data_IF_356639363384
#
_entry.id   IF_356639363384
#
_cell.length_a   1.000
_cell.length_b   1.000
_cell.length_c   1.000
_cell.angle_alpha   90.00
_cell.angle_beta   90.00
_cell.angle_gamma   90.00
#
_symmetry.space_group_name_H-M   'P 1'
#
loop_
_entity.id
_entity.type
_entity.pdbx_description
1 polymer ?
#
# COMPACT_ATOMS: atom_id res chain seq x y z
N UNK A 1 -7.72 2.81 -4.64
CA UNK A 1 -7.19 2.20 -6.01
C UNK A 1 -6.73 0.59 -6.00
N UNK A 2 -6.66 -0.05 -6.66
CA UNK A 2 -6.62 -1.91 -6.73
C UNK A 2 -5.22 -1.83 -6.39
N UNK A 3 -4.66 -3.00 -5.14
CA UNK A 3 -3.09 -3.22 -5.08
C UNK A 3 -2.13 -3.81 -6.19
N UNK A 4 -2.92 -4.18 -7.05
CA UNK A 4 -2.44 -4.54 -8.53
C UNK A 4 -2.30 -3.12 -9.17
N UNK A 5 -2.39 -1.91 -8.76
CA UNK A 5 -2.71 -0.72 -9.97
C UNK A 5 -1.13 -0.46 -9.77
N UNK A 6 -0.97 -0.48 -11.18
CA UNK A 6 0.88 -0.17 -11.75
C UNK A 6 1.69 -1.29 -11.43
N UNK A 7 1.26 -2.25 -11.21
CA UNK A 7 2.34 -3.49 -11.05
C UNK A 7 2.50 -4.01 -12.32
N UNK A 8 3.61 -4.77 -12.79
CA UNK A 8 3.60 -5.67 -13.91
C UNK A 8 3.83 -6.96 -13.49
N UNK A 9 2.79 -7.52 -13.90
CA UNK A 9 2.26 -8.82 -14.02
C UNK A 9 2.36 -9.53 -15.18
N UNK A 10 3.59 -10.78 -15.26
CA UNK A 10 3.83 -11.92 -15.89
C UNK A 10 3.45 -12.86 -16.07
N UNK A 11 2.59 -13.03 -17.55
CA UNK A 11 1.31 -14.13 -17.30
C UNK A 11 2.03 -15.28 -18.18
N UNK A 12 2.69 -16.90 -17.91
CA UNK A 12 3.11 -17.83 -18.36
C UNK A 12 2.02 -18.71 -18.78
N UNK A 13 1.77 -18.96 -20.55
CA UNK A 13 0.58 -19.64 -20.53
C UNK A 13 1.05 -21.01 -20.73
N UNK A 14 0.57 -21.85 -20.54
CA UNK A 14 1.11 -22.76 -21.46
C UNK A 14 0.36 -24.46 -22.03
N UNK A 15 0.49 -25.12 -22.79
CA UNK A 15 -0.66 -25.72 -23.26
C UNK A 15 -1.32 -26.78 -22.59
N UNK A 16 -2.85 -26.63 -22.87
CA UNK A 16 -3.60 -27.20 -22.30
C UNK A 16 -5.27 -26.55 -22.49
N UNK A 17 -6.22 -26.89 -22.53
CA UNK A 17 -7.75 -26.45 -22.99
C UNK A 17 -7.38 -25.19 -22.14
N UNK A 18 -7.11 -25.15 -20.77
CA UNK A 18 -7.22 -24.24 -19.71
C UNK A 18 -6.98 -22.91 -20.39
N UNK A 19 -5.84 -22.96 -21.21
CA UNK A 19 -5.12 -21.99 -21.88
C UNK A 19 -6.39 -20.66 -22.42
N UNK A 20 -7.04 -20.94 -22.89
CA UNK A 20 -8.42 -19.93 -23.02
C UNK A 20 -8.73 -19.21 -21.85
N UNK A 21 -8.87 -18.93 -20.85
CA UNK A 21 -8.93 -18.57 -19.82
C UNK A 21 -7.95 -17.49 -19.45
N UNK A 22 -6.80 -17.86 -20.08
CA UNK A 22 -5.70 -16.75 -20.07
C UNK A 22 -6.21 -15.26 -20.57
N UNK A 23 -7.43 -15.78 -21.59
CA UNK A 23 -7.53 -14.38 -21.97
C UNK A 23 -8.84 -13.44 -21.12
N UNK A 24 -9.09 -14.10 -20.31
CA UNK A 24 -10.04 -13.26 -19.05
C UNK A 24 -8.88 -13.33 -18.27
N UNK A 25 -7.96 -13.35 -17.79
CA UNK A 25 -6.82 -13.01 -16.75
C UNK A 25 -6.16 -11.92 -17.31
N UNK A 26 -5.73 -11.55 -18.60
CA UNK A 26 -5.54 -10.43 -18.77
C UNK A 26 -6.19 -9.44 -18.86
N UNK A 27 -7.51 -9.53 -19.05
CA UNK A 27 -8.17 -8.45 -18.48
C UNK A 27 -8.40 -8.13 -17.35
N UNK A 28 -9.02 -9.29 -16.65
CA UNK A 28 -9.25 -8.92 -14.95
C UNK A 28 -7.59 -8.02 -14.49
N UNK A 29 -6.87 -7.95 -14.92
CA UNK A 29 -5.70 -7.69 -14.26
C UNK A 29 -5.46 -5.93 -14.82
N UNK A 30 -5.98 -5.92 -16.37
CA UNK A 30 -6.15 -4.99 -17.39
C UNK A 30 -6.96 -3.76 -16.24
N UNK A 31 -7.92 -4.54 -15.49
CA UNK A 31 -9.46 -4.23 -15.32
C UNK A 31 -9.00 -3.36 -13.72
N UNK A 32 -8.17 -4.26 -12.67
CA UNK A 32 -7.32 -3.67 -11.56
C UNK A 32 -6.22 -2.81 -11.92
N UNK A 33 -5.62 -2.50 -12.96
CA UNK A 33 -4.24 -1.80 -13.39
C UNK A 33 -3.37 -1.90 -13.74
N UNK A 34 -2.80 -3.13 -13.37
CA UNK A 34 -2.02 -3.66 -14.00
C UNK A 34 -1.27 -3.86 -15.26
N UNK A 35 0.06 -3.57 -15.45
CA UNK A 35 0.76 -3.68 -16.84
C UNK A 35 0.81 -5.18 -16.82
N UNK A 36 0.27 -5.99 -18.32
CA UNK A 36 0.74 -7.54 -18.70
C UNK A 36 1.18 -7.53 -19.30
N UNK A 37 2.50 -8.69 -19.22
CA UNK A 37 3.29 -8.98 -20.37
C UNK A 37 3.02 -10.79 -20.25
N UNK A 38 2.40 -11.25 -21.51
CA UNK A 38 2.32 -12.60 -21.64
C UNK A 38 3.71 -13.06 -22.03
N UNK A 39 3.61 -14.28 -21.76
CA UNK A 39 4.94 -15.34 -22.05
C UNK A 39 4.29 -16.84 -22.58
N UNK A 40 4.50 -17.48 -23.71
CA UNK A 40 3.76 -18.73 -24.04
C UNK A 40 4.62 -19.81 -24.35
N UNK A 41 3.93 -20.86 -24.44
CA UNK A 41 5.20 -21.90 -24.47
C UNK A 41 4.45 -22.24 -26.28
N UNK A 42 5.35 -23.12 -26.83
CA UNK A 42 5.07 -23.19 -28.27
C UNK A 42 3.61 -24.29 -28.28
N UNK A 43 3.39 -25.01 -27.14
CA UNK A 43 1.83 -26.13 -26.83
C UNK A 43 0.69 -25.33 -26.78
N UNK A 44 1.00 -23.92 -26.44
CA UNK A 44 0.01 -23.08 -26.14
C UNK A 44 -0.75 -21.86 -26.83
N UNK A 45 -0.13 -22.31 -28.10
CA UNK A 45 -0.57 -21.18 -29.45
C UNK A 45 -2.02 -22.30 -29.78
N UNK A 46 -1.57 -23.91 -29.67
CA UNK A 46 -2.80 -24.53 -30.45
C UNK A 46 -3.90 -24.42 -29.41
N UNK A 47 -4.42 -24.05 -28.36
CA UNK A 47 -5.19 -23.45 -27.81
C UNK A 47 -5.61 -22.09 -27.31
N UNK A 48 -4.70 -21.00 -27.49
CA UNK A 48 -5.39 -19.85 -27.67
C UNK A 48 -4.26 -18.88 -28.15
N UNK A 49 -4.71 -18.04 -29.53
CA UNK A 49 -3.66 -17.31 -30.55
C UNK A 49 -2.71 -16.38 -29.59
N UNK A 50 -1.61 -15.66 -29.81
CA UNK A 50 -0.28 -15.09 -29.93
C UNK A 50 -1.55 -13.67 -30.05
N UNK A 51 -1.94 -13.64 -30.98
CA UNK A 51 -3.00 -12.20 -31.75
C UNK A 51 -4.14 -11.81 -30.38
N UNK A 52 -4.42 -12.99 -30.00
CA UNK A 52 -5.86 -12.73 -28.78
C UNK A 52 -5.10 -12.19 -28.02
N UNK A 53 -4.39 -12.59 -27.45
CA UNK A 53 -3.34 -12.22 -25.89
C UNK A 53 -2.56 -11.12 -26.29
N UNK A 54 -1.62 -10.77 -27.37
CA UNK A 54 -1.56 -9.48 -27.89
C UNK A 54 -2.38 -8.08 -27.68
N UNK A 55 -3.47 -8.54 -28.17
CA UNK A 55 -4.59 -7.39 -28.29
C UNK A 55 -5.44 -7.12 -27.20
N UNK A 56 -5.73 -8.25 -25.97
CA UNK A 56 -5.90 -7.99 -24.87
C UNK A 56 -4.84 -6.92 -23.37
N UNK A 57 -3.86 -7.50 -23.72
CA UNK A 57 -2.25 -7.19 -22.95
C UNK A 57 -1.67 -5.77 -23.56
N UNK A 58 -2.24 -5.20 -24.62
CA UNK A 58 -1.65 -4.16 -25.55
C UNK A 58 0.19 -4.35 -25.49
N UNK A 59 -0.21 -5.38 -25.63
CA UNK A 59 1.88 -5.40 -25.75
C UNK A 59 2.08 -7.36 -26.69
N UNK A 60 3.05 -6.97 -27.55
CA UNK A 60 3.37 -8.43 -28.04
C UNK A 60 3.46 -9.90 -26.84
N UNK A 61 3.34 -10.98 -27.88
CA UNK A 61 3.14 -11.89 -26.84
C UNK A 61 4.55 -12.44 -27.40
N UNK A 62 5.12 -12.99 -25.63
CA UNK A 62 6.81 -13.58 -26.40
C UNK A 62 6.88 -15.39 -26.00
N UNK A 63 7.38 -15.88 -26.81
CA UNK A 63 7.18 -17.17 -26.67
C UNK A 63 8.79 -17.84 -27.10
N UNK A 64 9.59 -17.60 -27.84
CA UNK A 64 10.65 -18.24 -28.18
C UNK A 64 12.03 -17.02 -27.26
N UNK A 65 13.15 -17.47 -27.20
CA UNK A 65 14.39 -16.82 -27.29
C UNK A 65 14.74 -15.55 -28.09
N UNK A 66 14.56 -15.83 -29.50
CA UNK A 66 14.91 -14.89 -30.75
C UNK A 66 13.47 -15.25 -31.67
N UNK A 67 12.82 -14.01 -31.77
CA UNK A 67 12.21 -13.86 -33.00
C UNK A 67 12.53 -14.33 -34.26
N UNK A 68 12.18 -15.51 -34.80
CA UNK A 68 12.08 -16.00 -36.17
C UNK A 68 11.73 -15.29 -37.49
N UNK A 69 11.05 -13.92 -37.43
CA UNK A 69 10.51 -13.43 -38.43
C UNK A 69 11.23 -12.22 -38.07
N UNK A 70 11.68 -11.66 -37.05
CA UNK A 70 12.89 -10.39 -36.91
C UNK A 70 13.94 -10.61 -37.77
N UNK A 71 14.54 -10.06 -38.76
CA UNK A 71 15.44 -9.59 -39.19
C UNK A 71 16.95 -9.19 -38.14
N UNK A 72 16.51 -8.25 -37.52
CA UNK A 72 17.41 -7.98 -36.62
C UNK A 72 18.32 -9.10 -35.39
N UNK A 73 17.14 -10.14 -35.35
CA UNK A 73 17.42 -11.26 -34.39
C UNK A 73 17.11 -10.64 -33.38
N UNK A 74 16.21 -9.65 -32.25
CA UNK A 74 16.22 -9.17 -31.06
C UNK A 74 16.42 -10.38 -29.99
N UNK A 75 16.76 -10.32 -29.28
CA UNK A 75 16.68 -11.35 -28.10
C UNK A 75 15.66 -10.95 -26.87
N UNK A 76 14.56 -11.55 -26.90
CA UNK A 76 13.92 -11.73 -25.53
C UNK A 76 14.64 -12.29 -24.73
N UNK A 77 15.30 -11.06 -23.41
CA UNK A 77 16.03 -11.41 -22.21
C UNK A 77 15.26 -11.78 -21.50
N UNK A 78 15.40 -12.82 -20.92
CA UNK A 78 14.37 -13.91 -19.80
C UNK A 78 14.91 -12.95 -18.70
N UNK A 79 15.90 -12.56 -18.22
CA UNK A 79 16.29 -11.81 -17.04
C UNK A 79 16.22 -10.32 -16.58
N UNK A 80 15.64 -9.89 -18.00
CA UNK A 80 15.21 -8.71 -17.94
C UNK A 80 13.73 -8.78 -18.03
N UNK A 81 13.24 -9.75 -18.35
CA UNK A 81 11.56 -10.23 -18.42
C UNK A 81 11.23 -10.44 -16.40
N UNK A 82 12.36 -11.32 -16.35
CA UNK A 82 12.05 -11.67 -14.29
C UNK A 82 12.22 -10.64 -13.57
N UNK A 83 13.03 -9.80 -13.97
CA UNK A 83 13.63 -8.16 -13.75
C UNK A 83 12.51 -7.29 -13.52
N UNK A 84 11.37 -7.34 -14.64
CA UNK A 84 10.53 -6.28 -14.97
C UNK A 84 9.45 -6.74 -14.10
N UNK A 85 8.68 -8.14 -13.55
CA UNK A 85 7.93 -8.87 -13.01
C UNK A 85 7.84 -8.06 -11.46
N UNK A 86 6.73 -7.91 -10.86
CA UNK A 86 6.28 -7.88 -9.54
C UNK A 86 5.58 -8.94 -9.41
N UNK A 87 4.81 -9.56 -10.40
CA UNK A 87 4.53 -11.08 -9.87
C UNK A 87 4.58 -11.79 -11.25
N UNK A 88 4.95 -12.80 -11.28
CA UNK A 88 4.84 -14.06 -12.20
C UNK A 88 3.53 -15.36 -11.91
N UNK A 89 2.63 -15.01 -12.66
CA UNK A 89 1.68 -16.06 -12.26
C UNK A 89 1.88 -17.29 -14.04
N UNK A 90 2.01 -18.45 -13.88
CA UNK A 90 1.86 -19.19 -14.26
C UNK A 90 0.55 -20.05 -14.86
N UNK A 91 -0.35 -19.91 -15.61
CA UNK A 91 -1.95 -20.04 -15.70
C UNK A 91 -2.17 -20.22 -17.10
N UNK A 92 -2.85 -21.57 -17.95
CA UNK A 92 -2.59 -22.60 -17.11
C UNK A 92 -0.95 -23.40 -16.83
N UNK A 93 -0.92 -24.11 -15.55
CA UNK A 93 0.47 -24.80 -15.46
C UNK A 93 0.01 -26.45 -15.83
N UNK A 94 0.61 -26.81 -16.81
CA UNK A 94 1.04 -28.31 -16.71
C UNK A 94 1.50 -29.03 -16.13
N UNK A 95 0.71 -30.09 -16.20
CA UNK A 95 1.52 -31.11 -15.80
C UNK A 95 3.41 -31.30 -16.08
N UNK A 96 3.03 -31.22 -17.72
CA UNK A 96 4.70 -31.21 -18.46
C UNK A 96 5.30 -29.80 -17.95
N UNK A 97 4.83 -28.62 -17.71
CA UNK A 97 5.63 -27.37 -17.11
C UNK A 97 5.91 -27.24 -15.93
N UNK A 98 4.54 -27.70 -14.85
CA UNK A 98 5.37 -28.71 -13.23
C UNK A 98 6.73 -29.45 -13.01
N UNK A 99 6.52 -30.65 -13.66
CA UNK A 99 8.10 -31.29 -13.79
C UNK A 99 9.28 -30.85 -14.29
N UNK A 100 9.23 -29.79 -15.30
CA UNK A 100 10.45 -28.66 -15.83
C UNK A 100 10.11 -27.72 -14.86
N UNK A 101 9.91 -27.07 -14.29
CA UNK A 101 9.78 -26.02 -13.51
C UNK A 101 10.30 -27.19 -11.93
N UNK A 102 10.03 -28.09 -11.09
CA UNK A 102 10.36 -28.61 -10.13
C UNK A 102 11.98 -29.35 -10.41
N UNK A 103 12.16 -29.34 -11.44
CA UNK A 103 13.38 -30.38 -11.71
C UNK A 103 14.73 -29.02 -12.60
N UNK A 104 14.09 -27.43 -12.19
CA UNK A 104 14.84 -26.53 -12.74
C UNK A 104 15.16 -26.97 -14.45
N UNK A 105 14.38 -27.18 -15.28
CA UNK A 105 14.74 -27.16 -16.84
C UNK A 105 14.60 -26.07 -17.31
N UNK A 106 15.80 -25.60 -18.00
CA UNK A 106 15.09 -24.02 -18.64
C UNK A 106 15.18 -24.56 -20.33
N UNK A 107 14.23 -25.27 -21.15
CA UNK A 107 14.07 -25.45 -22.28
C UNK A 107 13.76 -24.63 -23.60
N UNK A 108 12.85 -23.74 -22.78
CA UNK A 108 12.27 -22.60 -23.44
C UNK A 108 12.40 -21.10 -22.69
N UNK A 109 11.80 -20.36 -22.87
CA UNK A 109 11.59 -18.88 -22.67
C UNK A 109 10.98 -18.78 -21.36
N UNK A 110 9.74 -19.04 -20.92
CA UNK A 110 9.19 -19.07 -20.17
C UNK A 110 9.90 -19.87 -18.77
N UNK A 111 10.58 -20.45 -18.43
CA UNK A 111 10.97 -21.41 -18.12
C UNK A 111 12.27 -20.87 -17.44
N UNK A 112 13.18 -20.47 -18.79
CA UNK A 112 14.39 -19.91 -18.11
C UNK A 112 14.01 -18.41 -17.30
N UNK A 113 12.89 -17.59 -17.79
CA UNK A 113 12.18 -16.49 -17.04
C UNK A 113 11.88 -17.04 -15.95
N UNK A 114 11.30 -17.99 -15.60
CA UNK A 114 10.93 -18.52 -14.28
C UNK A 114 12.07 -19.12 -12.94
N UNK A 115 13.06 -19.44 -13.48
CA UNK A 115 14.29 -19.96 -13.19
C UNK A 115 15.17 -18.29 -12.55
N UNK A 116 14.92 -17.68 -13.58
CA UNK A 116 15.23 -15.96 -13.18
C UNK A 116 14.86 -14.78 -12.66
N UNK A 117 13.91 -15.46 -12.19
CA UNK A 117 12.19 -14.39 -11.07
C UNK A 117 12.86 -14.32 -9.88
N UNK A 118 12.77 -12.92 -8.95
CA UNK A 118 12.87 -12.75 -8.01
C UNK A 118 11.76 -12.04 -7.25
N UNK A 119 10.72 -12.02 -8.07
CA UNK A 119 9.15 -11.70 -7.64
C UNK A 119 8.39 -13.34 -7.17
N UNK A 120 7.46 -13.31 -6.44
CA UNK A 120 6.75 -14.00 -6.51
C UNK A 120 6.19 -14.80 -7.24
N UNK A 121 6.38 -16.28 -7.54
CA UNK A 121 5.57 -16.70 -8.77
C UNK A 121 4.80 -17.99 -8.16
N UNK A 122 3.27 -17.46 -8.80
CA UNK A 122 2.49 -18.60 -8.40
C UNK A 122 1.73 -19.38 -9.69
N UNK A 123 1.46 -20.57 -9.79
CA UNK A 123 1.43 -21.47 -10.66
C UNK A 123 -0.06 -21.95 -10.05
N UNK A 124 -0.71 -21.89 -11.06
CA UNK A 124 -2.30 -22.73 -10.88
C UNK A 124 -2.14 -23.39 -12.14
N UNK A 125 -2.51 -24.92 -11.81
CA UNK A 125 -2.40 -26.33 -12.26
C UNK A 125 -3.53 -26.66 -12.83
N UNK A 126 -3.34 -27.37 -14.06
CA UNK A 126 -4.37 -27.74 -15.25
C UNK A 126 -4.28 -28.74 -15.62
N UNK A 127 -4.76 -29.79 -15.50
CA UNK A 127 -4.65 -31.24 -15.73
C UNK A 127 -5.93 -32.52 -15.51
N UNK A 128 -6.17 -33.26 -16.02
CA UNK A 128 -7.37 -34.68 -15.70
C UNK A 128 -6.50 -34.83 -14.55
N UNK A 129 -8.17 -35.34 -14.10
CA UNK A 129 -8.21 -35.81 -12.63
C UNK A 129 -7.11 -36.92 -12.00
N UNK A 130 -6.77 -37.86 -12.91
CA UNK A 130 -6.11 -38.73 -12.51
C UNK A 130 -4.62 -38.07 -12.92
N UNK A 131 -4.18 -37.68 -13.49
CA UNK A 131 -2.98 -36.81 -13.66
C UNK A 131 -3.13 -35.99 -12.19
N UNK A 132 -3.49 -35.58 -12.02
CA UNK A 132 -3.70 -34.49 -11.12
C UNK A 132 -3.37 -35.76 -9.52
N UNK A 133 -4.30 -36.17 -9.43
CA UNK A 133 -3.76 -37.83 -8.42
C UNK A 133 -2.73 -37.96 -8.33
N UNK A 134 -1.92 -38.03 -9.54
CA UNK A 134 -0.90 -39.13 -9.68
C UNK A 134 0.48 -38.78 -8.84
N UNK A 135 1.27 -39.66 -8.21
CA UNK A 135 2.04 -39.54 -6.55
C UNK A 135 3.15 -38.01 -7.66
N UNK A 136 3.78 -38.81 -8.55
CA UNK A 136 4.45 -37.71 -9.24
C UNK A 136 4.53 -36.11 -9.45
N UNK A 137 3.13 -36.07 -9.79
CA UNK A 137 2.59 -34.81 -9.89
C UNK A 137 2.07 -34.36 -8.13
N UNK A 138 1.62 -34.72 -7.36
CA UNK A 138 1.67 -34.76 -6.02
C UNK A 138 3.01 -34.20 -5.74
N UNK A 139 4.04 -34.88 -5.77
CA UNK A 139 5.49 -34.29 -5.22
C UNK A 139 6.00 -32.85 -5.99
N UNK A 140 5.70 -32.99 -7.30
CA UNK A 140 6.16 -31.33 -7.96
C UNK A 140 5.67 -30.84 -7.96
N UNK A 141 4.38 -30.22 -7.24
CA UNK A 141 3.34 -29.89 -6.43
C UNK A 141 4.16 -29.25 -5.42
N UNK A 142 4.19 -30.56 -3.96
CA UNK A 142 5.13 -29.70 -2.83
C UNK A 142 6.48 -29.65 -2.77
N UNK A 143 7.26 -30.15 -4.24
CA UNK A 143 8.55 -29.87 -4.21
C UNK A 143 8.72 -28.38 -4.55
N UNK A 144 7.87 -27.91 -5.19
CA UNK A 144 7.26 -26.27 -5.86
C UNK A 144 7.49 -25.28 -4.34
N UNK A 145 6.08 -25.60 -3.60
CA UNK A 145 5.95 -25.26 -2.53
C UNK A 145 7.08 -25.10 -2.04
N UNK A 146 7.58 -26.07 -1.67
CA UNK A 146 8.79 -26.07 -1.04
C UNK A 146 10.18 -25.36 -1.51
N UNK A 147 10.10 -25.07 -2.42
CA UNK A 147 10.64 -23.97 -3.09
C UNK A 147 10.29 -22.46 -2.99
N UNK A 148 9.22 -22.20 -2.18
CA UNK A 148 8.77 -20.62 -2.13
C UNK A 148 7.59 -20.63 -3.08
N UNK A 149 7.22 -21.35 -4.28
CA UNK A 149 6.50 -21.26 -4.92
C UNK A 149 4.65 -21.47 -4.75
N UNK A 150 4.19 -20.19 -4.81
CA UNK A 150 2.84 -20.03 -4.57
C UNK A 150 1.75 -21.06 -5.30
N UNK A 151 1.41 -21.91 -4.62
CA UNK A 151 -0.17 -22.93 -4.75
C UNK A 151 -1.37 -22.01 -5.32
N UNK A 152 -1.85 -21.92 -6.52
CA UNK A 152 -3.02 -22.16 -6.38
C UNK A 152 -4.10 -23.09 -6.47
N UNK A 153 -4.76 -23.45 -5.58
CA UNK A 153 -5.20 -24.57 -5.58
C UNK A 153 -5.96 -25.57 -6.59
N UNK A 154 -6.38 -26.17 -7.56
CA UNK A 154 -7.18 -26.51 -8.49
C UNK A 154 -8.62 -26.65 -7.53
N UNK A 155 -9.21 -26.17 -8.87
CA UNK A 155 -10.90 -26.69 -8.16
C UNK A 155 -11.50 -27.93 -9.16
N UNK A 156 -12.93 -28.53 -8.57
CA UNK A 156 -14.01 -29.27 -8.63
C UNK A 156 -14.65 -28.97 -9.78
N UNK A 157 -14.75 -29.96 -10.62
CA UNK A 157 -15.81 -30.04 -11.93
C UNK A 157 -15.54 -30.58 -12.71
N UNK A 158 -16.41 -30.68 -13.63
CA UNK A 158 -16.31 -31.20 -14.78
C UNK A 158 -15.31 -30.92 -15.74
N UNK A 159 -14.68 -32.20 -16.57
CA UNK A 159 -13.03 -32.06 -17.17
C UNK A 159 -13.50 -32.07 -18.33
N UNK A 160 -12.47 -31.51 -19.32
CA UNK A 160 -12.48 -32.26 -20.39
C UNK A 160 -12.52 -32.96 -20.93
N UNK A 161 -12.51 -34.69 -20.33
CA UNK A 161 -12.17 -35.90 -20.47
C UNK A 161 -13.35 -36.42 -20.26
N UNK A 162 -14.35 -35.63 -19.80
CA UNK A 162 -15.92 -35.59 -19.37
C UNK A 162 -15.86 -36.30 -17.44
N UNK A 163 -14.69 -36.43 -17.40
CA UNK A 163 -14.79 -37.31 -15.50
C UNK A 163 -15.21 -35.89 -14.83
N UNK A 164 -15.76 -35.87 -13.44
CA UNK A 164 -15.93 -34.81 -12.70
C UNK A 164 -15.04 -35.02 -11.47
N UNK A 165 -14.34 -33.53 -11.19
CA UNK A 165 -13.64 -34.19 -10.26
C UNK A 165 -12.47 -32.82 -9.94
N UNK A 166 -11.48 -33.07 -9.22
CA UNK A 166 -10.46 -32.27 -9.32
C UNK A 166 -9.32 -32.08 -10.05
N UNK A 167 -8.88 -31.08 -10.81
CA UNK A 167 -7.99 -30.86 -11.57
C UNK A 167 -7.83 -29.52 -12.45
N UNK A 168 -8.87 -29.19 -12.39
CA UNK A 168 -10.07 -27.90 -12.83
C UNK A 168 -8.86 -26.73 -12.67
N UNK A 169 -8.25 -25.90 -13.58
CA UNK A 169 -7.81 -24.76 -13.10
C UNK A 169 -9.24 -23.56 -12.73
N UNK A 170 -8.71 -23.14 -11.34
CA UNK A 170 -9.59 -21.95 -10.91
C UNK A 170 -10.26 -21.08 -11.85
N UNK A 171 -11.29 -20.74 -11.43
CA UNK A 171 -11.55 -19.45 -12.33
C UNK A 171 -10.87 -18.24 -12.17
N UNK A 172 -10.99 -17.63 -13.51
CA UNK A 172 -9.70 -16.16 -13.55
C UNK A 172 -10.11 -15.29 -12.27
N UNK A 173 -11.41 -15.20 -12.33
CA UNK A 173 -11.54 -14.27 -10.55
C UNK A 173 -11.10 -14.10 -9.41
N UNK A 174 -11.60 -15.90 -9.23
CA UNK A 174 -10.58 -16.76 -7.72
C UNK A 174 -9.50 -16.69 -7.74
N UNK A 175 -9.19 -16.81 -9.07
CA UNK A 175 -7.41 -16.58 -9.40
C UNK A 175 -6.70 -15.28 -8.86
N UNK A 176 -7.46 -14.04 -9.18
CA UNK A 176 -6.86 -12.76 -9.39
C UNK A 176 -7.27 -12.46 -7.82
N UNK A 177 -8.31 -12.76 -7.27
CA UNK A 177 -8.20 -12.80 -5.47
C UNK A 177 -7.39 -13.50 -4.85
N UNK A 178 -7.03 -14.87 -5.24
CA UNK A 178 -6.21 -15.47 -4.77
C UNK A 178 -4.92 -14.64 -4.57
N UNK A 179 -4.27 -14.01 -5.33
CA UNK A 179 -3.36 -13.10 -5.55
C UNK A 179 -3.69 -11.85 -4.96
N UNK A 180 -4.57 -11.28 -5.07
CA UNK A 180 -4.72 -10.04 -4.07
C UNK A 180 -4.75 -10.12 -2.54
N UNK A 181 -5.15 -11.19 -2.18
CA UNK A 181 -5.18 -11.81 -1.15
C UNK A 181 -4.15 -12.12 -0.12
N UNK A 182 -3.29 -12.86 -1.14
CA UNK A 182 -2.12 -13.24 -0.62
C UNK A 182 -1.15 -12.12 -0.82
N UNK A 183 -0.70 -10.74 -1.15
CA UNK A 183 -0.18 -10.21 -1.55
C UNK A 183 -0.76 -9.50 -0.51
N UNK A 184 -1.68 -9.18 0.04
CA UNK A 184 -2.53 -8.45 1.34
C UNK A 184 -1.86 -8.73 2.27
N UNK A 185 -2.25 -9.95 2.66
CA UNK A 185 -1.62 -11.36 3.67
C UNK A 185 0.11 -10.84 4.24
N UNK A 186 0.63 -10.22 3.24
CA UNK A 186 2.37 -10.33 3.62
C UNK A 186 2.85 -8.46 3.47
N UNK A 187 1.47 -7.79 3.57
CA UNK A 187 1.57 -6.12 3.54
C UNK A 187 1.96 -6.26 5.37
N UNK A 188 2.53 -5.66 5.72
CA UNK A 188 3.22 -5.47 7.28
C UNK A 188 2.37 -4.81 8.19
N UNK A 189 1.16 -4.23 7.89
CA UNK A 189 0.40 -3.47 8.33
C UNK A 189 -1.30 -4.10 8.05
N UNK A 190 -1.25 -4.88 7.23
CA UNK A 190 -2.50 -5.58 7.00
C UNK A 190 -3.36 -5.97 8.41
N UNK A 191 -4.64 -5.84 8.41
CA UNK A 191 -5.88 -5.73 9.24
C UNK A 191 -5.34 -4.82 10.63
N UNK A 192 -4.61 -3.52 10.54
CA UNK A 192 -4.26 -2.65 11.47
C UNK A 192 -4.91 -1.70 11.14
N UNK A 193 -5.87 -0.81 12.00
CA UNK A 193 -6.54 0.28 11.72
C UNK A 193 -5.69 1.37 12.42
N UNK A 194 -5.55 2.74 11.81
CA UNK A 194 -4.75 3.57 11.76
C UNK A 194 -5.42 4.86 12.10
N UNK A 195 -5.23 5.82 12.87
CA UNK A 195 -5.94 7.04 12.92
C UNK A 195 -4.80 8.04 12.54
N UNK A 196 -5.07 9.16 11.39
CA UNK A 196 -3.79 9.90 11.19
C UNK A 196 -5.01 11.49 11.38
N UNK A 197 -4.45 12.20 12.18
CA UNK A 197 -4.39 14.05 12.00
C UNK A 197 -4.10 14.75 10.85
N UNK A 198 -4.80 15.42 10.22
CA UNK A 198 -4.24 16.28 9.49
C UNK A 198 -4.53 17.64 8.91
N UNK A 199 -3.81 18.49 8.16
CA UNK A 199 -4.41 20.21 8.20
C UNK A 199 -4.40 20.97 9.47
N UNK A 200 -4.31 22.10 9.27
CA UNK A 200 -4.48 22.92 10.23
C UNK A 200 -6.04 22.72 10.75
N UNK A 201 -6.25 23.40 11.47
CA UNK A 201 -7.74 23.48 12.69
C UNK A 201 -8.17 24.88 12.21
N UNK A 202 -9.14 25.68 12.00
CA UNK A 202 -9.50 27.11 11.75
C UNK A 202 -10.07 27.18 12.90
N UNK A 203 -10.18 28.68 14.12
CA UNK A 203 -11.10 28.81 15.33
C UNK A 203 -11.58 30.45 14.45
N UNK A 204 -12.95 29.92 14.42
CA UNK A 204 -13.36 31.51 13.96
C UNK A 204 -13.75 32.73 14.97
N UNK A 205 -13.39 33.51 14.09
CA UNK A 205 -13.78 34.36 15.00
C UNK A 205 -14.83 35.40 14.51
N UNK A 206 -15.34 35.35 13.47
CA UNK A 206 -16.38 35.88 12.95
C UNK A 206 -17.01 34.90 12.32
N UNK A 207 -18.09 35.39 11.11
CA UNK A 207 -18.44 35.18 10.07
C UNK A 207 -17.60 34.51 8.59
N UNK A 208 -15.96 35.40 8.50
CA UNK A 208 -15.52 35.41 7.72
C UNK A 208 -13.97 35.16 8.03
N UNK A 209 -13.58 35.48 9.23
CA UNK A 209 -12.44 35.77 9.69
C UNK A 209 -11.84 34.51 10.60
N UNK A 210 -10.55 33.72 10.82
CA UNK A 210 -10.33 32.46 11.89
C UNK A 210 -8.79 32.75 12.28
N UNK A 211 -8.72 32.05 13.21
CA UNK A 211 -7.36 32.14 13.58
C UNK A 211 -6.53 30.64 13.19
N UNK A 212 -5.67 30.49 12.57
CA UNK A 212 -5.75 29.08 12.23
C UNK A 212 -3.72 29.08 11.98
N UNK A 213 -3.18 27.77 11.53
CA UNK A 213 -2.03 27.34 10.96
C UNK A 213 -1.84 27.52 10.05
N UNK A 214 -0.44 28.07 9.33
CA UNK A 214 -0.01 27.41 8.25
C UNK A 214 0.01 26.25 7.29
N UNK A 215 -0.72 25.07 7.83
CA UNK A 215 -0.17 23.53 7.46
C UNK A 215 -1.16 23.86 6.02
N UNK A 216 -0.76 23.05 5.25
CA UNK A 216 -1.43 22.20 4.14
C UNK A 216 -1.70 21.02 3.99
N UNK A 217 -1.81 19.87 5.55
CA UNK A 217 -2.19 18.82 5.46
C UNK A 217 -1.18 18.07 4.59
N UNK A 218 -0.47 18.25 3.87
CA UNK A 218 0.34 17.37 2.48
C UNK A 218 1.28 16.03 3.63
N UNK A 219 1.69 16.51 4.92
CA UNK A 219 2.36 15.40 5.73
C UNK A 219 0.95 14.20 5.95
N UNK A 220 0.16 14.70 6.40
CA UNK A 220 -1.17 13.54 6.98
C UNK A 220 -1.33 12.87 5.83
N UNK A 221 -1.71 13.48 4.66
CA UNK A 221 -2.21 12.88 3.22
C UNK A 221 -1.31 12.20 3.14
N UNK A 222 0.15 12.13 2.88
CA UNK A 222 1.44 11.06 2.91
C UNK A 222 1.32 10.26 3.44
N UNK A 223 1.55 10.70 4.85
CA UNK A 223 1.15 9.47 5.83
C UNK A 223 -0.38 8.20 5.74
N UNK A 224 -1.48 9.08 5.05
CA UNK A 224 -2.53 7.90 5.06
C UNK A 224 -2.52 7.28 3.63
N UNK A 225 -1.33 7.74 2.81
CA UNK A 225 -1.46 6.78 1.31
C UNK A 225 -0.50 6.02 1.84
N UNK A 226 0.51 6.25 2.55
CA UNK A 226 1.92 5.14 3.11
C UNK A 226 1.24 3.77 3.72
N UNK A 227 0.04 4.32 5.01
CA UNK A 227 -0.42 3.26 5.58
C UNK A 227 -1.77 2.41 4.48
N UNK A 228 -2.28 3.20 3.94
CA UNK A 228 -2.60 2.39 2.96
C UNK A 228 -2.32 1.65 2.03
N UNK A 229 -1.17 1.99 1.50
CA UNK A 229 -0.18 0.98 0.55
C UNK A 229 0.66 -0.20 1.06
N UNK A 230 0.59 -0.27 3.03
CA UNK A 230 1.14 -0.82 3.53
C UNK A 230 -0.10 -1.87 4.32
N UNK A 231 -1.28 -1.40 3.90
CA UNK A 231 -2.27 -2.94 3.78
C UNK A 231 -3.19 -2.11 5.48
N UNK A 232 -3.13 -1.15 5.85
CA UNK A 232 -3.48 -0.40 6.60
C UNK A 232 -4.85 -0.12 6.40
N UNK A 233 -6.08 -0.30 6.78
CA UNK A 233 -7.45 0.50 7.51
C UNK A 233 -7.11 1.91 7.70
N UNK A 234 -7.55 3.12 7.31
CA UNK A 234 -6.88 4.57 7.40
C UNK A 234 -8.19 5.13 7.56
N UNK A 235 -8.09 5.90 8.99
CA UNK A 235 -9.10 7.36 8.88
C UNK A 235 -8.55 8.43 8.97
N UNK A 236 -8.51 9.05 8.17
CA UNK A 236 -7.82 10.83 8.07
C UNK A 236 -9.11 11.74 7.93
N UNK A 237 -8.48 12.06 10.07
CA UNK A 237 -9.04 13.55 10.13
C UNK A 237 -8.55 14.71 9.50
N UNK A 238 -9.17 15.29 9.12
CA UNK A 238 -8.30 16.65 8.13
C UNK A 238 -9.49 18.08 8.86
N UNK A 239 -8.39 18.68 9.17
CA UNK A 239 -8.99 20.00 8.76
C UNK A 239 -8.89 20.81 7.66
N UNK A 240 -9.23 22.41 7.15
CA UNK A 240 -9.73 22.92 6.15
C UNK A 240 -8.50 22.71 5.49
N UNK A 241 -8.28 21.89 4.07
CA UNK A 241 -7.10 21.92 3.25
C UNK A 241 -7.97 22.01 1.40
N UNK A 242 -7.33 22.05 0.61
CA UNK A 242 -7.68 21.96 -0.87
C UNK A 242 -7.19 20.42 -1.45
N UNK A 243 -6.61 19.84 -0.50
CA UNK A 243 -6.14 18.07 -0.91
C UNK A 243 -7.10 17.36 -1.22
N UNK A 244 -7.19 16.10 -1.95
CA UNK A 244 -8.41 15.56 -1.99
C UNK A 244 -7.66 14.30 -2.16
N UNK A 245 -8.44 12.91 -1.73
CA UNK A 245 -7.81 11.77 -1.23
C UNK A 245 -9.12 10.80 -1.96
N UNK A 246 -8.79 9.88 -2.86
CA UNK A 246 -9.86 9.15 -2.89
C UNK A 246 -9.05 7.29 -3.26
N UNK A 247 -9.05 6.76 -1.70
CA UNK A 247 -8.81 5.54 -1.75
C UNK A 247 -9.59 4.82 -1.12
N UNK A 248 -9.68 3.28 -1.24
CA UNK A 248 -10.63 2.24 -0.94
C UNK A 248 -10.71 2.05 0.47
N UNK A 249 -9.02 1.80 1.14
CA UNK A 249 -8.83 1.61 1.96
C UNK A 249 -8.54 2.94 3.30
N UNK A 250 -9.06 4.33 3.05
CA UNK A 250 -8.52 5.17 3.28
C UNK A 250 -10.02 6.22 3.86
N UNK A 251 -10.75 6.60 5.22
CA UNK A 251 -12.04 7.00 5.32
C UNK A 251 -11.90 8.65 5.41
N UNK A 252 -11.74 9.25 5.05
CA UNK A 252 -11.91 10.77 4.96
C UNK A 252 -12.88 11.43 5.92
N UNK A 253 -12.50 11.82 7.05
CA UNK A 253 -13.09 12.61 7.77
C UNK A 253 -12.96 14.16 8.07
N UNK A 254 -13.56 14.99 7.52
CA UNK A 254 -13.37 16.56 7.75
C UNK A 254 -14.30 17.49 8.71
N UNK A 255 -13.15 18.17 9.34
CA UNK A 255 -13.67 18.98 10.40
C UNK A 255 -12.78 20.62 10.08
N UNK A 256 -13.40 21.09 10.94
CA UNK A 256 -12.70 22.37 10.92
C UNK A 256 -12.05 22.94 11.96
N UNK A 257 -12.80 23.05 13.08
CA UNK A 257 -11.92 23.67 14.70
C UNK A 257 -11.40 22.43 15.39
N UNK A 258 -10.63 23.05 16.49
CA UNK A 258 -9.79 21.86 17.21
C UNK A 258 -10.74 21.08 18.27
N UNK A 259 -11.95 21.83 18.69
CA UNK A 259 -12.97 20.82 19.12
C UNK A 259 -13.48 19.75 18.08
N UNK A 260 -14.26 20.19 17.10
CA UNK A 260 -14.40 19.27 16.21
C UNK A 260 -13.64 17.51 15.76
N UNK A 261 -12.30 18.21 15.56
CA UNK A 261 -11.19 17.31 15.77
C UNK A 261 -10.87 16.05 17.05
N UNK A 262 -11.15 17.24 18.09
CA UNK A 262 -10.80 16.54 19.13
C UNK A 262 -12.12 15.65 19.43
N UNK A 263 -13.01 15.62 18.94
CA UNK A 263 -14.36 14.65 19.20
C UNK A 263 -14.65 13.91 18.22
N UNK A 264 -13.96 13.93 16.74
CA UNK A 264 -13.44 12.67 15.90
C UNK A 264 -12.61 11.90 16.23
N UNK A 265 -11.75 12.76 16.51
CA UNK A 265 -10.09 12.03 17.52
C UNK A 265 -10.67 10.87 18.26
N UNK A 266 -11.26 11.21 19.28
CA UNK A 266 -11.57 10.55 20.63
C UNK A 266 -12.30 9.07 20.28
N UNK A 267 -13.59 9.92 19.28
CA UNK A 267 -14.25 8.59 18.36
C UNK A 267 -13.31 7.70 17.81
N UNK A 268 -12.58 7.88 17.22
CA UNK A 268 -12.49 6.76 16.01
C UNK A 268 -10.72 6.05 16.97
N UNK A 269 -10.19 7.00 17.95
CA UNK A 269 -9.09 6.47 18.47
C UNK A 269 -9.40 5.10 19.38
N UNK A 270 -10.73 5.09 20.17
CA UNK A 270 -10.57 3.57 20.74
C UNK A 270 -10.41 2.03 20.18
N UNK A 271 -10.73 2.43 18.80
CA UNK A 271 -10.58 1.38 17.63
C UNK A 271 -9.01 1.07 17.08
N UNK A 272 -8.16 1.98 17.13
CA UNK A 272 -7.00 2.40 16.16
C UNK A 272 -6.09 1.81 16.75
N UNK A 273 -5.11 1.25 16.06
CA UNK A 273 -4.15 0.04 16.79
C UNK A 273 -2.72 1.14 16.66
N UNK A 274 -2.72 2.23 15.91
CA UNK A 274 -1.86 3.57 15.50
C UNK A 274 -2.13 4.60 15.57
N UNK A 275 -1.96 5.43 16.18
CA UNK A 275 -2.47 7.01 15.98
C UNK A 275 -1.46 7.76 15.85
N UNK A 276 -1.29 8.49 14.77
CA UNK A 276 -0.54 9.68 14.10
C UNK A 276 -1.26 11.28 14.14
N UNK A 277 -1.12 11.99 15.18
CA UNK A 277 -1.50 12.88 14.91
C UNK A 277 -0.20 14.05 14.51
N UNK A 278 -0.43 14.69 13.42
CA UNK A 278 0.45 15.37 12.42
C UNK A 278 -0.63 16.53 11.79
N UNK A 279 -1.51 16.67 12.55
CA UNK A 279 -2.44 17.88 12.29
C UNK A 279 -1.57 19.24 13.15
N UNK A 280 -1.95 20.49 12.37
CA UNK A 280 -1.51 21.63 13.17
C UNK A 280 -2.66 22.14 14.09
N UNK A 281 -2.92 21.75 14.85
CA UNK A 281 -4.01 22.35 15.77
C UNK A 281 -3.73 23.65 16.21
N UNK A 282 -4.30 24.63 16.43
CA UNK A 282 -4.84 25.80 17.01
C UNK A 282 -4.79 26.11 18.80
N UNK A 283 -3.66 26.26 19.60
CA UNK A 283 -3.51 26.17 20.83
C UNK A 283 -4.91 26.86 21.78
N UNK A 284 -5.05 28.15 20.82
CA UNK A 284 -5.64 28.93 21.44
C UNK A 284 -7.02 29.41 20.57
N UNK A 285 -8.50 29.60 21.06
CA UNK A 285 -9.95 30.20 20.32
C UNK A 285 -10.07 31.13 20.69
N UNK A 286 -10.79 32.13 19.77
CA UNK A 286 -11.68 33.24 20.31
C UNK A 286 -12.44 32.69 21.69
N UNK A 287 -12.56 33.42 22.67
CA UNK A 287 -13.60 33.07 24.16
C UNK A 287 -14.84 32.89 23.63
N UNK A 288 -15.32 34.09 22.34
CA UNK A 288 -16.62 34.07 22.13
C UNK A 288 -16.83 34.44 20.24
N UNK A 289 -17.22 33.80 19.58
CA UNK A 289 -17.52 33.61 18.81
C UNK A 289 -18.41 34.96 18.08
N UNK A 290 -18.16 35.65 16.83
CA UNK A 290 -19.48 36.43 16.52
C UNK A 290 -20.14 35.43 15.37
N UNK A 291 -21.15 36.07 15.25
CA UNK A 291 -22.17 35.22 14.35
C UNK A 291 -22.15 36.28 13.16
N UNK A 292 -21.93 37.49 13.12
CA UNK A 292 -21.65 38.45 11.99
C UNK A 292 -20.65 38.90 11.59
N UNK A 293 -20.25 39.38 10.41
CA UNK A 293 -19.02 39.83 10.45
C UNK A 293 -19.20 41.20 11.65
N UNK A 294 -17.92 41.43 12.21
CA UNK A 294 -17.63 42.26 13.26
C UNK A 294 -17.31 43.76 12.21
N UNK A 295 -17.71 44.58 12.28
CA UNK A 295 -17.63 45.88 11.35
C UNK A 295 -16.68 47.06 11.61
N UNK A 296 -15.81 47.09 11.17
CA UNK A 296 -14.95 48.32 11.54
C UNK A 296 -15.35 49.87 11.97
N UNK A 297 -15.18 49.97 13.21
CA UNK A 297 -15.37 51.56 13.59
C UNK A 297 -14.56 52.64 14.03
N UNK A 298 -14.62 53.71 13.36
CA UNK A 298 -13.45 54.95 13.27
C UNK A 298 -12.89 54.58 14.55
N UNK A 299 -11.11 54.48 14.24
CA UNK A 299 -10.15 54.29 15.34
C UNK A 299 -10.58 53.69 16.93
N UNK A 300 -11.45 52.56 16.26
CA UNK A 300 -11.01 51.44 17.65
C UNK A 300 -9.84 50.13 17.39
N UNK A 301 -9.39 49.96 18.43
CA UNK A 301 -8.36 48.51 18.25
C UNK A 301 -9.49 47.57 18.67
N UNK A 302 -9.63 46.42 18.50
CA UNK A 302 -10.21 45.41 18.23
C UNK A 302 -9.15 44.38 19.03
N UNK A 303 -10.01 44.03 20.10
CA UNK A 303 -9.12 43.16 21.12
C UNK A 303 -10.23 41.87 21.12
N UNK A 304 -9.58 40.63 20.82
CA UNK A 304 -10.06 39.22 21.03
C UNK A 304 -9.34 39.09 22.25
N UNK A 305 -10.22 38.13 23.48
CA UNK A 305 -10.11 37.18 24.01
C UNK A 305 -9.59 36.23 23.79
N UNK A 306 -8.71 35.35 23.94
CA UNK A 306 -8.37 33.89 23.78
C UNK A 306 -8.70 33.07 24.68
N UNK A 307 -8.88 31.90 25.00
CA UNK A 307 -8.79 30.77 25.47
C UNK A 307 -8.16 29.34 24.97
N UNK A 308 -7.90 28.60 25.97
CA UNK A 308 -6.97 27.33 25.50
C UNK A 308 -7.81 26.57 25.17
N UNK A 309 -6.87 25.92 23.75
CA UNK A 309 -8.04 24.51 23.08
C UNK A 309 -7.72 23.43 24.20
N UNK A 310 -8.47 22.60 23.67
CA UNK A 310 -7.75 20.93 24.31
C UNK A 310 -6.59 20.21 23.85
N UNK A 311 -5.62 20.07 24.33
CA UNK A 311 -4.01 19.35 24.17
C UNK A 311 -4.51 17.87 23.55
N UNK A 312 -5.43 17.81 22.69
CA UNK A 312 -5.79 16.32 22.10
C UNK A 312 -4.66 15.04 22.13
N UNK A 313 -3.32 15.40 21.75
CA UNK A 313 -2.16 14.29 22.50
C UNK A 313 -1.91 13.97 23.50
N UNK A 314 -2.02 15.17 24.57
CA UNK A 314 -2.26 14.72 25.72
C UNK A 314 -3.57 14.03 26.11
N UNK A 315 -4.61 14.39 25.65
CA UNK A 315 -5.75 13.58 26.20
C UNK A 315 -5.78 11.85 25.30
N UNK A 316 -5.18 11.78 24.68
CA UNK A 316 -5.10 10.19 24.05
C UNK A 316 -4.30 9.61 24.61
N UNK A 317 -3.00 10.20 25.08
CA UNK A 317 -2.11 9.54 26.01
C UNK A 317 -2.47 9.21 27.26
N UNK A 318 -3.33 10.24 27.84
CA UNK A 318 -4.07 9.52 29.37
C UNK A 318 -5.18 8.84 29.05
N UNK A 319 -5.70 8.25 27.97
CA UNK A 319 -6.22 6.92 28.13
C UNK A 319 -6.56 6.32 26.73
N UNK A 320 -5.16 6.32 25.97
CA UNK A 320 -4.58 5.01 25.64
C UNK A 320 -4.50 3.91 26.55
N UNK A 321 -4.68 2.87 25.91
CA UNK A 321 -4.42 1.05 26.24
C UNK A 321 -2.83 1.07 26.02
N UNK A 322 -2.23 -0.47 25.97
CA UNK A 322 -1.00 -0.80 25.95
C UNK A 322 -0.68 -0.73 24.83
N UNK A 323 -1.50 -1.52 24.16
CA UNK A 323 -1.59 -1.76 22.77
C UNK A 323 -1.90 -0.99 21.65
N UNK A 324 -2.02 0.32 21.88
CA UNK A 324 -2.15 1.29 21.10
C UNK A 324 -0.84 2.25 21.02
N UNK A 325 -0.27 2.49 19.96
CA UNK A 325 0.93 3.41 19.43
C UNK A 325 0.47 4.58 18.84
N UNK A 326 0.88 5.54 19.68
CA UNK A 326 0.47 6.87 19.85
C UNK A 326 1.58 7.63 19.51
N UNK A 327 1.23 8.62 18.33
CA UNK A 327 2.86 9.07 17.67
C UNK A 327 2.21 10.15 17.76
N UNK A 328 3.17 11.44 17.79
CA UNK A 328 3.10 13.23 17.69
C UNK A 328 3.55 13.92 17.15
N UNK A 329 3.16 14.81 16.48
CA UNK A 329 4.40 15.70 15.49
C UNK A 329 5.16 16.78 16.14
N UNK A 330 5.77 17.63 16.10
CA UNK A 330 6.40 18.47 16.97
C UNK A 330 7.23 19.24 16.10
N UNK A 331 6.73 21.00 15.97
CA UNK A 331 7.65 21.71 15.21
C UNK A 331 8.62 22.35 16.59
N UNK A 332 9.95 22.91 16.38
CA UNK A 332 11.00 23.37 17.52
C UNK A 332 11.45 24.44 16.94
N UNK A 333 12.22 25.12 17.58
CA UNK A 333 12.83 26.11 16.95
C UNK A 333 14.02 26.06 18.08
N UNK A 334 13.72 25.19 19.07
CA UNK A 334 15.36 25.45 20.10
C UNK A 334 15.40 24.15 21.15
N UNK A 335 16.79 23.86 21.23
CA UNK A 335 16.13 22.51 22.68
C UNK A 335 15.54 21.55 21.65
N UNK A 336 15.17 21.18 20.37
CA UNK A 336 14.62 20.83 19.80
C UNK A 336 14.41 18.72 20.01
N UNK A 337 15.75 18.28 20.48
CA UNK A 337 15.65 16.67 20.91
C UNK A 337 15.14 16.80 22.01
N UNK A 338 15.37 17.29 23.36
CA UNK A 338 14.98 17.70 24.67
C UNK A 338 13.52 18.09 24.94
N UNK A 339 13.02 18.63 24.40
CA UNK A 339 11.62 19.24 24.49
C UNK A 339 11.05 18.15 23.53
N UNK A 340 11.68 17.42 22.86
CA UNK A 340 10.35 16.48 22.07
C UNK A 340 10.88 15.02 23.48
N UNK A 341 11.42 15.21 23.80
CA UNK A 341 11.63 13.76 24.87
C UNK A 341 10.52 14.46 26.26
N UNK A 342 10.31 15.63 26.71
CA UNK A 342 9.70 15.98 27.51
C UNK A 342 8.32 15.46 27.17
N UNK A 343 8.22 16.27 26.19
CA UNK A 343 6.64 16.20 25.20
C UNK A 343 6.38 14.23 25.39
N UNK A 344 7.09 13.45 24.83
CA UNK A 344 6.79 11.98 25.10
C UNK A 344 6.61 11.88 26.16
N UNK A 345 7.33 12.07 27.62
CA UNK A 345 7.13 11.68 28.74
C UNK A 345 5.70 12.42 29.57
N UNK A 346 5.44 13.58 29.20
CA UNK A 346 4.36 14.51 29.13
C UNK A 346 2.80 13.86 28.96
N UNK A 347 2.62 13.65 27.66
CA UNK A 347 2.00 13.04 26.95
C UNK A 347 1.99 11.46 26.29
N UNK A 348 2.48 10.68 27.18
CA UNK A 348 2.50 8.99 27.49
C UNK A 348 2.76 8.51 25.78
N UNK A 349 3.52 9.53 25.17
CA UNK A 349 3.87 8.76 24.05
C UNK A 349 4.36 7.67 23.84
N UNK A 350 4.32 6.99 22.97
CA UNK A 350 5.36 6.04 21.94
C UNK A 350 6.37 6.51 21.16
N UNK A 351 5.89 7.41 20.57
CA UNK A 351 7.24 8.38 19.30
C UNK A 351 7.07 9.16 19.18
N UNK A 352 7.89 10.35 18.92
CA UNK A 352 7.25 11.59 18.47
C UNK A 352 8.48 12.16 17.00
N UNK A 353 7.69 12.66 15.96
CA UNK A 353 7.97 13.08 14.76
C UNK A 353 8.88 14.56 15.14
N UNK A 354 10.01 14.74 14.97
CA UNK A 354 9.74 16.26 15.03
C UNK A 354 10.78 16.50 13.80
N UNK A 355 10.12 18.14 13.32
CA UNK A 355 10.60 18.57 12.68
C UNK A 355 11.31 20.31 13.01
N UNK A 356 11.84 21.00 11.96
CA UNK A 356 13.11 21.74 12.76
C UNK A 356 12.71 22.94 11.89
N UNK A 357 12.04 24.46 12.42
CA UNK A 357 11.87 25.67 11.24
C UNK A 357 13.48 25.87 10.55
N UNK A 358 14.64 25.27 11.55
CA UNK A 358 15.86 25.87 10.85
C UNK A 358 16.15 25.71 9.57
N UNK A 359 15.53 24.08 9.27
CA UNK A 359 15.92 22.76 7.86
C UNK A 359 15.49 23.78 6.87
N UNK A 360 16.07 24.29 5.73
CA UNK A 360 15.73 24.87 4.53
C UNK A 360 14.98 23.88 3.88
N UNK A 361 13.48 24.15 3.21
CA UNK A 361 12.71 22.99 2.41
C UNK A 361 12.01 22.14 3.11
N UNK A 362 12.35 21.96 4.31
CA UNK A 362 11.19 21.47 5.66
C UNK A 362 10.23 21.90 6.12
N UNK A 363 9.21 21.76 6.69
CA UNK A 363 8.18 22.25 7.10
C UNK A 363 6.75 22.54 6.37
N UNK A 364 6.18 23.37 6.75
CA UNK A 364 4.65 24.36 5.98
C UNK A 364 4.84 24.57 4.34
N UNK A 365 4.16 23.74 3.97
CA UNK A 365 3.72 24.57 2.09
C UNK A 365 5.04 23.18 1.10
N UNK A 366 5.82 22.94 1.73
CA UNK A 366 6.90 22.21 1.16
C UNK A 366 6.30 20.82 0.37
N UNK A 367 6.49 20.11 -0.60
CA UNK A 367 6.71 19.03 -0.96
C UNK A 367 7.85 17.92 -0.22
N UNK A 368 9.10 18.62 0.49
CA UNK A 368 9.94 18.06 0.99
C UNK A 368 9.43 18.03 2.90
N UNK A 369 10.64 17.46 3.27
CA UNK A 369 10.00 17.12 5.15
C UNK A 369 11.79 16.24 5.20
N UNK A 370 12.12 17.12 6.25
CA UNK A 370 13.39 16.69 7.09
C UNK A 370 12.80 16.22 8.90
N UNK A 371 13.22 15.43 9.25
CA UNK A 371 12.09 14.89 10.10
C UNK A 371 13.71 14.17 10.84
N UNK A 372 13.14 14.09 12.51
CA UNK A 372 14.03 13.37 13.44
C UNK A 372 12.88 12.72 14.28
N UNK A 373 13.00 10.98 14.05
CA UNK A 373 12.13 9.93 14.69
C UNK A 373 13.04 9.92 16.10
N UNK A 374 12.06 9.90 17.41
CA UNK A 374 12.15 9.83 18.48
C UNK A 374 11.25 8.58 18.97
N UNK A 375 11.69 8.04 19.87
CA UNK A 375 10.91 6.91 20.48
C UNK A 375 11.10 6.53 21.96
N UNK A 376 9.92 6.25 22.81
CA UNK A 376 9.84 6.09 24.08
C UNK A 376 11.02 5.31 24.80
N UNK A 377 11.73 4.50 23.62
CA UNK A 377 13.19 3.96 24.49
C UNK A 377 14.20 4.74 24.45
N UNK A 378 13.86 5.87 23.74
CA UNK A 378 15.20 6.70 23.66
C UNK A 378 15.97 6.44 22.21
N UNK A 379 15.91 5.92 21.45
CA UNK A 379 16.08 5.54 20.07
C UNK A 379 15.96 7.37 19.10
N UNK A 380 16.80 7.46 18.93
CA UNK A 380 16.99 8.81 17.89
C UNK A 380 17.08 8.64 16.56
N UNK A 381 16.52 9.05 15.63
CA UNK A 381 17.02 8.75 14.06
C UNK A 381 16.69 9.88 13.26
N UNK A 382 17.31 10.53 12.60
CA UNK A 382 17.65 11.32 12.06
C UNK A 382 17.58 11.04 10.35
N UNK A 383 16.42 11.69 9.72
CA UNK A 383 16.23 11.22 8.16
C UNK A 383 16.91 12.98 7.46
N UNK A 384 17.48 12.61 6.45
CA UNK A 384 17.72 13.47 5.62
C UNK A 384 16.60 13.98 5.15
N UNK A 385 16.57 15.46 4.49
CA UNK A 385 15.58 16.45 3.24
C UNK A 385 15.47 14.98 2.14
N UNK A 386 13.61 15.01 2.44
CA UNK A 386 13.39 14.13 1.17
C UNK A 386 11.87 14.30 0.77
N UNK A 387 11.40 13.71 -0.20
CA UNK A 387 9.58 13.95 -0.50
C UNK A 387 9.07 13.46 1.20
N UNK A 388 7.93 14.21 1.01
CA UNK A 388 6.74 13.44 2.61
C UNK A 388 6.79 12.09 2.45
N UNK A 389 6.76 11.90 1.19
CA UNK A 389 6.31 10.13 0.80
C UNK A 389 7.08 9.56 1.50
N UNK A 390 8.17 9.58 1.17
CA UNK A 390 9.60 8.77 1.49
C UNK A 390 9.56 8.94 3.11
N UNK A 391 9.44 10.25 3.20
CA UNK A 391 9.64 10.69 5.12
C UNK A 391 8.44 9.28 5.67
N UNK A 392 7.15 9.47 5.11
CA UNK A 392 6.14 9.00 5.60
C UNK A 392 6.64 7.28 5.32
N UNK A 393 7.48 6.77 4.85
CA UNK A 393 8.05 5.37 4.11
C UNK A 393 8.89 5.45 5.65
N UNK A 394 9.72 5.85 5.64
CA UNK A 394 10.61 5.75 6.87
C UNK A 394 10.51 6.23 8.38
N UNK A 395 9.20 6.63 8.34
CA UNK A 395 8.37 6.76 9.61
C UNK A 395 7.91 5.64 10.06
N UNK A 396 6.78 4.71 9.00
CA UNK A 396 5.93 3.86 8.86
C UNK A 396 7.35 2.30 9.59
N UNK A 397 8.45 2.51 8.38
CA UNK A 397 9.84 1.22 9.31
C UNK A 397 9.86 1.23 10.25
N UNK A 398 10.37 2.45 11.05
CA UNK A 398 10.96 2.65 12.61
C UNK A 398 9.56 2.39 13.07
N UNK A 399 8.27 2.22 12.72
CA UNK A 399 7.16 2.23 13.75
C UNK A 399 7.27 0.51 13.82
N UNK A 400 7.16 -0.18 12.43
CA UNK A 400 6.53 -1.50 12.56
C UNK A 400 8.36 -2.07 12.92
N UNK A 401 9.48 -1.74 12.43
CA UNK A 401 10.65 -2.36 13.44
C UNK A 401 10.75 -2.28 14.93
N UNK A 402 10.42 -1.26 15.38
CA UNK A 402 9.84 -0.82 16.92
C UNK A 402 8.97 -1.21 17.78
N UNK A 403 8.03 -1.65 17.04
CA UNK A 403 6.89 -1.82 18.00
C UNK A 403 6.26 -3.40 17.43
N UNK A 404 6.10 -4.06 15.80
CA UNK A 404 6.07 -4.87 15.47
C UNK A 404 6.97 -6.64 15.24
N UNK A 405 8.17 -6.62 14.94
CA UNK A 405 9.13 -7.11 14.81
C UNK A 405 10.01 -7.36 16.21
N UNK A 406 9.74 -6.98 17.50
CA UNK A 406 10.06 -7.78 18.41
C UNK A 406 9.43 -8.99 19.31
N UNK A 407 8.52 -9.45 18.19
CA UNK A 407 8.12 -10.48 18.61
C UNK A 407 8.55 -12.06 17.77
#
# INVERSE_FOLDING_TARGET
MSILSGKNILLGVTGGIAAYKSTYLVRLFKKQGANVQVLMTSSSKDFVTPLTLSTLSNKPVLSEFFDKNDKNKLWNNHVELALWADVFLIAPATSNTLSKMASARADNLLLATYLSSKCPVYFAPAMDLDMHKNLANQENIKKLISHGKIHIPVGSGFLASGLEGEGRMKEPEEIVDFIINNIKEELKLNNKKILITAGPTYEPIDAVRFIGNFSSGKMGFSLAKTAASLGAEVTLITGPTSLNLIDKNISVVNVVTADEMFLETKKYFKFSDISILSAAVSDFKPKSRSIKKIKKHNNSLLSIDLIQNIDILKYLGENKTEKQILVGFALETDNETQNALIKIKNKNLDAIVLNSLNDKGAGFGHDTNKVTFINKNGLVKKFDLKSKIDVSIDIFNELIDGFYEKN
#
